data_IF_442424937327
#
_entry.id   IF_442424937327
#
_cell.length_a   1.000
_cell.length_b   1.000
_cell.length_c   1.000
_cell.angle_alpha   90.00
_cell.angle_beta   90.00
_cell.angle_gamma   90.00
#
_symmetry.space_group_name_H-M   'P 1'
#
loop_
_entity.id
_entity.type
_entity.pdbx_description
1 polymer ?
#
# COMPACT_ATOMS: atom_id res chain seq x y z
N UNK A 1 -72.99 38.33 -34.70
CA UNK A 1 -74.02 39.88 -34.45
C UNK A 1 -74.87 38.88 -33.63
N UNK A 2 -74.79 39.63 -32.22
CA UNK A 2 -76.20 39.65 -31.43
C UNK A 2 -75.67 39.63 -29.60
N UNK A 3 -75.05 41.03 -29.26
CA UNK A 3 -74.95 40.83 -28.29
C UNK A 3 -76.19 40.67 -26.66
N UNK A 4 -76.08 40.49 -25.72
CA UNK A 4 -76.49 40.76 -24.68
C UNK A 4 -75.44 40.43 -22.78
N UNK A 5 -75.45 41.81 -22.52
CA UNK A 5 -74.73 41.69 -21.29
C UNK A 5 -75.19 41.61 -20.32
N UNK A 6 -74.38 41.62 -19.13
CA UNK A 6 -75.48 41.96 -17.34
C UNK A 6 -76.29 40.75 -17.07
N UNK A 7 -75.39 40.50 -15.24
CA UNK A 7 -74.40 40.89 -14.41
C UNK A 7 -74.43 40.07 -13.50
N UNK A 8 -73.96 40.02 -12.51
CA UNK A 8 -73.36 38.58 -11.73
C UNK A 8 -73.75 38.39 -10.48
N UNK A 9 -73.82 37.00 -10.24
CA UNK A 9 -73.50 36.28 -8.75
C UNK A 9 -72.06 36.14 -7.91
N UNK A 10 -71.98 36.99 -6.97
CA UNK A 10 -70.53 36.83 -6.39
C UNK A 10 -70.84 35.36 -5.77
N UNK A 11 -69.50 34.48 -5.70
CA UNK A 11 -69.57 33.11 -5.90
C UNK A 11 -68.25 33.15 -4.70
N UNK A 12 -68.33 33.51 -3.27
CA UNK A 12 -67.57 33.26 -2.39
C UNK A 12 -66.48 32.23 -1.96
N UNK A 13 -65.58 31.89 -2.55
CA UNK A 13 -65.05 29.96 -2.63
C UNK A 13 -63.52 30.55 -1.84
N UNK A 14 -63.80 29.92 -0.14
CA UNK A 14 -62.87 30.21 0.87
C UNK A 14 -61.42 29.24 0.20
N UNK A 15 -60.53 29.56 -0.62
CA UNK A 15 -59.10 28.56 -0.74
C UNK A 15 -58.77 28.19 0.99
N UNK A 16 -58.87 27.28 1.81
CA UNK A 16 -58.51 26.97 2.68
C UNK A 16 -56.97 26.44 2.27
N UNK A 17 -56.36 27.41 2.40
CA UNK A 17 -54.32 27.24 2.75
C UNK A 17 -54.34 26.82 4.31
N UNK A 18 -54.19 25.51 4.21
CA UNK A 18 -53.35 25.00 5.58
C UNK A 18 -51.99 24.90 5.50
N UNK A 19 -51.57 26.37 5.91
CA UNK A 19 -50.53 26.75 6.60
C UNK A 19 -50.24 25.78 8.06
N UNK A 20 -49.81 24.93 7.68
CA UNK A 20 -49.22 24.09 9.08
C UNK A 20 -48.22 24.71 9.27
N UNK A 21 -48.38 26.02 10.12
CA UNK A 21 -47.39 26.71 10.97
C UNK A 21 -47.28 25.58 12.67
N UNK A 22 -45.91 25.68 13.10
CA UNK A 22 -45.30 26.07 14.23
C UNK A 22 -45.86 24.83 15.64
N UNK A 23 -45.31 24.23 16.35
CA UNK A 23 -45.05 24.05 17.32
C UNK A 23 -43.87 23.51 17.94
N UNK A 24 -42.64 23.78 18.09
CA UNK A 24 -42.75 24.60 19.37
C UNK A 24 -42.18 23.13 19.98
N UNK A 25 -40.79 23.20 20.26
CA UNK A 25 -39.99 22.15 21.23
C UNK A 25 -38.35 22.57 20.85
N UNK A 26 -38.09 23.40 21.57
CA UNK A 26 -36.19 23.76 21.82
C UNK A 26 -35.73 22.44 22.60
N UNK A 27 -35.61 21.18 22.19
CA UNK A 27 -35.03 19.72 23.07
C UNK A 27 -33.98 19.98 22.12
N UNK A 28 -32.41 19.91 22.85
CA UNK A 28 -31.51 19.04 22.26
C UNK A 28 -30.75 18.11 21.63
N UNK A 29 -31.75 17.54 20.93
CA UNK A 29 -31.95 16.68 20.51
C UNK A 29 -30.84 16.59 19.42
N UNK A 30 -29.59 16.09 19.76
CA UNK A 30 -28.60 16.07 18.72
C UNK A 30 -29.12 14.81 17.40
N UNK A 31 -28.84 15.60 16.13
CA UNK A 31 -29.07 14.91 14.93
C UNK A 31 -29.29 13.40 14.60
N UNK A 32 -30.55 12.93 14.53
CA UNK A 32 -30.69 11.86 14.71
C UNK A 32 -29.96 10.93 13.39
N UNK A 33 -29.45 11.21 12.61
CA UNK A 33 -28.66 10.88 11.56
C UNK A 33 -26.77 11.36 11.37
N UNK A 34 -25.83 10.37 11.22
CA UNK A 34 -24.67 11.03 10.97
C UNK A 34 -24.24 11.01 9.28
N UNK A 35 -23.67 11.58 8.36
CA UNK A 35 -23.13 11.81 7.45
C UNK A 35 -21.65 11.19 7.50
N UNK A 36 -21.54 10.22 6.67
CA UNK A 36 -20.50 9.20 6.13
C UNK A 36 -19.91 9.26 4.32
N UNK A 37 -19.06 9.53 3.90
CA UNK A 37 -18.50 9.29 2.59
C UNK A 37 -17.12 8.18 2.82
N UNK A 38 -17.50 7.80 1.48
CA UNK A 38 -16.60 6.22 1.26
C UNK A 38 -15.27 7.21 0.72
N UNK A 39 -13.51 7.00 0.56
CA UNK A 39 -12.68 7.23 0.33
C UNK A 39 -12.10 5.74 -0.56
N UNK A 40 -12.09 5.57 -1.61
CA UNK A 40 -11.19 4.55 -1.85
C UNK A 40 -9.98 4.55 -2.33
N UNK A 41 -9.33 4.16 -1.36
CA UNK A 41 -7.71 3.92 -1.26
C UNK A 41 -7.63 3.05 -1.77
N UNK A 42 -8.26 1.87 -2.50
CA UNK A 42 -7.86 0.23 -2.61
C UNK A 42 -6.80 0.29 -3.84
N UNK A 43 -6.22 -0.78 -4.27
CA UNK A 43 -5.15 -1.11 -5.09
C UNK A 43 -5.55 -1.81 -6.59
N UNK A 44 -6.39 -2.66 -6.02
CA UNK A 44 -6.88 -4.01 -6.51
C UNK A 44 -8.20 -4.16 -7.43
N UNK A 45 -8.98 -3.13 -6.51
CA UNK A 45 -10.35 -2.72 -6.12
C UNK A 45 -10.52 -1.57 -7.24
N UNK A 46 -11.16 -1.55 -8.73
CA UNK A 46 -11.58 -0.45 -9.34
C UNK A 46 -12.41 0.78 -8.92
N UNK A 47 -13.26 0.10 -8.36
CA UNK A 47 -14.98 0.39 -8.36
C UNK A 47 -15.26 -0.28 -6.85
N UNK A 48 -15.88 0.27 -5.39
CA UNK A 48 -16.62 -0.19 -4.19
C UNK A 48 -17.76 0.68 -4.30
N UNK A 49 -18.91 -0.29 -3.29
CA UNK A 49 -19.73 0.42 -3.43
C UNK A 49 -19.80 0.24 -1.34
N UNK A 50 -21.07 1.17 -1.26
CA UNK A 50 -21.12 1.13 0.59
C UNK A 50 -22.62 0.50 0.90
N UNK A 51 -22.77 -0.45 1.95
CA UNK A 51 -23.87 -1.06 2.36
C UNK A 51 -24.01 -0.60 3.35
N UNK A 52 -25.08 0.59 4.15
CA UNK A 52 -25.61 0.57 5.59
C UNK A 52 -26.61 -0.27 5.81
N UNK A 53 -25.88 -1.47 6.75
CA UNK A 53 -27.02 -2.34 7.97
C UNK A 53 -27.73 -3.40 6.98
N UNK A 54 -26.88 -3.48 5.50
CA UNK A 54 -27.33 -4.83 4.51
C UNK A 54 -27.86 -3.88 3.51
N UNK A 55 -28.34 -2.59 3.28
CA UNK A 55 -28.99 -1.80 1.92
C UNK A 55 -27.63 -1.08 1.51
N UNK A 56 -27.79 -0.98 0.40
CA UNK A 56 -27.26 -0.32 -0.78
C UNK A 56 -27.31 1.45 -0.27
N UNK A 57 -25.97 2.19 -0.16
CA UNK A 57 -25.82 3.37 0.67
C UNK A 57 -25.46 4.00 -0.54
N UNK A 58 -24.36 3.77 -1.20
CA UNK A 58 -23.02 4.29 -2.03
C UNK A 58 -22.91 3.48 -3.31
N UNK A 59 -23.27 3.44 -4.63
CA UNK A 59 -22.40 2.49 -5.31
C UNK A 59 -21.33 3.67 -6.41
N UNK A 60 -20.69 2.69 -6.78
CA UNK A 60 -19.67 3.20 -7.82
C UNK A 60 -18.69 4.30 -7.33
N UNK A 61 -18.07 4.18 -6.25
CA UNK A 61 -17.09 4.72 -5.97
C UNK A 61 -15.69 4.27 -6.59
N UNK A 62 -15.04 4.93 -7.64
CA UNK A 62 -13.64 4.48 -8.23
C UNK A 62 -13.20 4.71 -7.29
N UNK A 63 -11.53 3.79 -7.79
CA UNK A 63 -10.35 3.59 -7.17
C UNK A 63 -9.89 5.39 -6.88
N UNK A 64 -9.35 5.86 -6.16
CA UNK A 64 -8.72 7.40 -5.95
C UNK A 64 -9.57 8.10 -6.20
N UNK A 65 -10.82 7.77 -5.57
CA UNK A 65 -12.13 9.45 -5.18
C UNK A 65 -12.42 9.24 -4.27
N UNK A 66 -13.97 10.32 -3.92
CA UNK A 66 -14.63 10.23 -2.72
C UNK A 66 -16.02 10.34 -3.28
N UNK A 67 -16.69 9.07 -2.54
CA UNK A 67 -18.03 9.38 -2.66
C UNK A 67 -18.85 10.62 -2.30
N UNK A 68 -20.33 10.78 -2.71
CA UNK A 68 -21.26 11.29 -2.13
C UNK A 68 -21.54 10.86 -1.03
N UNK A 69 -21.99 11.48 0.41
CA UNK A 69 -22.31 11.17 1.90
C UNK A 69 -23.80 10.36 1.77
N UNK A 70 -23.51 9.38 2.34
CA UNK A 70 -24.23 8.71 3.01
C UNK A 70 -25.16 9.48 4.14
N UNK A 71 -26.40 8.88 4.71
CA UNK A 71 -26.80 9.50 6.02
C UNK A 71 -27.70 8.34 6.87
N UNK A 72 -26.81 7.37 6.93
CA UNK A 72 -27.04 6.76 8.60
C UNK A 72 -26.95 7.27 9.67
N UNK A 73 -28.25 6.40 10.45
CA UNK A 73 -29.10 6.82 11.43
C UNK A 73 -27.82 6.82 12.61
N UNK A 74 -27.62 7.74 13.67
CA UNK A 74 -27.07 7.73 14.67
C UNK A 74 -26.70 6.56 15.52
N UNK A 75 -25.43 6.24 16.09
CA UNK A 75 -25.51 4.93 16.85
C UNK A 75 -24.36 3.96 16.22
N UNK A 76 -25.15 2.85 16.75
CA UNK A 76 -23.87 1.60 16.05
C UNK A 76 -24.27 0.98 14.69
N UNK A 77 -23.74 1.37 13.33
CA UNK A 77 -24.06 1.05 12.42
C UNK A 77 -23.07 0.05 11.88
N UNK A 78 -23.80 -0.74 10.91
CA UNK A 78 -22.80 -2.18 10.08
C UNK A 78 -22.56 -0.96 8.74
N UNK A 79 -21.21 -0.60 8.32
CA UNK A 79 -20.48 -0.67 7.13
C UNK A 79 -20.10 -1.70 6.64
N UNK A 80 -20.10 -1.87 4.94
CA UNK A 80 -19.89 -3.09 4.59
C UNK A 80 -19.35 -2.48 3.17
N UNK A 81 -18.04 -2.99 2.93
CA UNK A 81 -17.70 -2.40 1.29
C UNK A 81 -17.88 -3.51 0.60
N UNK A 82 -18.24 -3.51 -0.49
CA UNK A 82 -18.26 -4.63 -1.42
C UNK A 82 -17.53 -4.01 -2.97
N UNK A 83 -17.17 -5.42 -3.77
CA UNK A 83 -16.98 -4.51 -5.03
C UNK A 83 -18.18 -4.21 -5.79
N UNK A 84 -18.08 -3.35 -6.79
CA UNK A 84 -19.53 -2.71 -7.35
C UNK A 84 -19.54 -4.05 -7.60
N UNK A 85 -21.07 -3.94 -7.64
CA UNK A 85 -22.58 -5.14 -8.17
C UNK A 85 -22.04 -6.20 -7.71
N UNK A 86 -21.06 -6.44 -6.37
CA UNK A 86 -21.17 -7.29 -5.61
C UNK A 86 -21.75 -8.01 -4.81
N UNK A 87 -22.52 -8.96 -4.35
CA UNK A 87 -23.31 -9.34 -2.88
C UNK A 87 -21.78 -9.40 -1.86
N UNK A 88 -20.61 -9.73 -2.01
CA UNK A 88 -19.36 -10.43 -1.40
C UNK A 88 -18.83 -9.23 -0.35
N UNK A 89 -18.22 -9.35 0.58
CA UNK A 89 -18.02 -8.00 1.16
C UNK A 89 -16.50 -9.00 1.52
N UNK A 90 -16.44 -6.79 0.63
CA UNK A 90 -14.26 -6.83 0.78
C UNK A 90 -14.56 -6.81 2.48
N UNK A 91 -15.17 -5.93 3.24
CA UNK A 91 -14.81 -5.55 4.56
C UNK A 91 -16.10 -5.23 5.43
N UNK A 92 -16.13 -5.64 6.77
CA UNK A 92 -17.20 -4.61 7.18
C UNK A 92 -16.82 -4.10 8.60
N UNK A 93 -17.47 -3.44 8.99
CA UNK A 93 -16.99 -2.58 10.39
C UNK A 93 -18.58 -2.20 10.66
N UNK A 94 -18.18 -1.57 12.61
CA UNK A 94 -19.50 -1.79 13.01
C UNK A 94 -18.77 -0.54 13.80
N UNK A 95 -18.85 0.76 13.40
CA UNK A 95 -18.68 1.99 14.49
C UNK A 95 -19.81 2.86 15.09
N UNK A 96 -19.79 3.08 16.09
CA UNK A 96 -20.67 3.71 16.90
C UNK A 96 -20.67 5.73 16.01
N UNK A 97 -21.90 5.97 15.27
CA UNK A 97 -21.83 7.11 15.00
C UNK A 97 -22.26 8.22 15.49
N UNK A 98 -21.76 9.61 16.04
CA UNK A 98 -22.56 10.43 16.61
C UNK A 98 -23.65 11.06 15.75
N UNK A 99 -24.31 11.62 16.36
CA UNK A 99 -26.03 12.49 15.57
C UNK A 99 -25.15 13.45 14.79
N UNK A 100 -25.30 14.36 13.93
CA UNK A 100 -24.68 15.27 13.33
C UNK A 100 -23.18 15.20 12.88
N UNK A 101 -22.46 13.86 13.09
CA UNK A 101 -21.24 13.75 12.90
C UNK A 101 -20.81 13.26 11.17
N UNK A 102 -19.57 13.36 10.89
CA UNK A 102 -19.09 13.73 9.78
C UNK A 102 -18.32 12.94 9.40
N UNK A 103 -18.36 12.06 8.88
CA UNK A 103 -17.13 10.99 8.34
C UNK A 103 -17.12 10.40 7.09
N UNK A 104 -15.25 9.94 7.04
CA UNK A 104 -15.02 9.34 5.98
C UNK A 104 -14.72 8.18 6.45
N UNK A 105 -15.13 7.14 5.45
CA UNK A 105 -14.64 5.55 5.65
C UNK A 105 -13.59 5.09 4.63
N UNK A 106 -12.66 4.94 4.97
CA UNK A 106 -11.39 4.95 3.97
C UNK A 106 -11.38 3.75 3.53
N UNK A 107 -11.51 2.95 2.60
CA UNK A 107 -11.73 1.58 2.39
C UNK A 107 -9.95 1.76 2.00
N UNK A 108 -8.71 0.76 1.96
CA UNK A 108 -7.87 -0.06 1.41
C UNK A 108 -6.80 -0.96 1.64
N UNK A 109 -6.09 -1.18 1.34
CA UNK A 109 -5.49 -2.51 1.39
C UNK A 109 -4.20 -2.73 2.41
N UNK A 110 -4.29 -3.93 3.23
CA UNK A 110 -3.29 -4.43 3.70
C UNK A 110 -3.05 -5.71 4.32
N UNK A 111 -2.18 -6.19 4.18
CA UNK A 111 -2.13 -7.52 4.24
C UNK A 111 -2.76 -8.97 3.76
N UNK A 112 -2.82 -8.64 2.24
CA UNK A 112 -3.92 -9.25 1.34
C UNK A 112 -5.03 -8.62 1.47
N UNK A 113 -5.83 -8.02 2.24
CA UNK A 113 -7.31 -7.86 2.52
C UNK A 113 -7.38 -6.40 2.38
N UNK A 114 -9.09 -6.30 2.06
CA UNK A 114 -9.46 -4.07 2.60
C UNK A 114 -10.06 -4.17 3.83
N UNK A 115 -9.31 -3.61 4.26
CA UNK A 115 -9.67 -3.09 5.37
C UNK A 115 -10.44 -1.40 5.53
N UNK A 116 -10.74 -0.95 6.41
CA UNK A 116 -11.58 -0.30 6.53
C UNK A 116 -11.22 1.01 7.93
N UNK A 117 -11.07 2.35 7.72
CA UNK A 117 -10.74 3.34 8.70
C UNK A 117 -11.77 4.17 8.65
N UNK A 118 -12.41 4.90 9.89
CA UNK A 118 -13.54 5.78 10.33
C UNK A 118 -12.70 6.61 10.55
N UNK A 119 -12.60 8.09 9.66
CA UNK A 119 -12.03 9.33 9.88
C UNK A 119 -12.76 10.18 10.24
N UNK A 120 -13.17 11.07 11.26
CA UNK A 120 -13.47 12.12 11.70
C UNK A 120 -13.11 13.50 11.12
N UNK A 121 -14.79 13.89 10.53
CA UNK A 121 -14.48 14.99 9.94
C UNK A 121 -15.34 16.43 10.49
N UNK A 122 -14.87 16.49 11.60
CA UNK A 122 -15.58 17.42 12.43
C UNK A 122 -14.93 17.98 13.79
N UNK A 123 -13.47 18.69 13.17
CA UNK A 123 -12.62 19.72 13.53
C UNK A 123 -12.81 20.50 13.96
N UNK A 124 -12.67 21.73 14.51
CA UNK A 124 -12.97 22.89 14.74
C UNK A 124 -12.42 23.66 14.09
N UNK A 125 -13.13 24.52 13.17
CA UNK A 125 -12.87 25.26 11.81
C UNK A 125 -11.95 26.25 12.50
N UNK A 126 -10.01 26.51 12.26
CA UNK A 126 -9.21 26.95 12.34
C UNK A 126 -9.21 28.50 12.13
N UNK A 127 -8.72 28.82 13.12
CA UNK A 127 -8.90 30.76 13.05
C UNK A 127 -8.17 30.97 11.56
N UNK A 128 -8.56 32.14 11.20
CA UNK A 128 -8.47 33.21 9.77
C UNK A 128 -7.06 33.53 9.74
N UNK A 129 -6.48 33.19 8.70
CA UNK A 129 -4.99 32.79 8.80
C UNK A 129 -4.11 31.98 8.79
N UNK A 130 -4.76 30.36 9.49
CA UNK A 130 -4.62 29.43 9.61
C UNK A 130 -5.36 28.05 9.27
N UNK A 131 -4.05 26.97 9.02
CA UNK A 131 -4.62 25.84 8.24
C UNK A 131 -4.71 24.90 9.80
N UNK A 132 -5.38 23.46 9.02
CA UNK A 132 -4.34 22.62 10.13
C UNK A 132 -4.36 21.39 9.61
N UNK A 133 -2.98 20.70 9.66
CA UNK A 133 -2.79 19.34 8.38
C UNK A 133 -2.90 17.97 10.04
N UNK A 134 -3.12 16.88 9.66
CA UNK A 134 -3.19 15.88 10.64
C UNK A 134 -2.79 14.77 9.20
N UNK A 135 -1.74 13.68 10.36
CA UNK A 135 -1.34 12.37 9.53
C UNK A 135 -2.52 11.50 10.00
N UNK A 136 -2.85 10.73 8.94
CA UNK A 136 -3.23 9.72 9.87
C UNK A 136 -2.57 8.06 8.69
N UNK A 137 -2.14 7.36 9.91
CA UNK A 137 -1.24 6.25 9.38
C UNK A 137 -1.89 4.93 9.51
N UNK A 138 -2.20 4.73 8.23
CA UNK A 138 -2.94 2.87 8.17
C UNK A 138 -1.77 1.97 7.32
N UNK A 139 -0.84 2.60 6.98
CA UNK A 139 0.52 1.89 6.48
C UNK A 139 1.02 1.36 7.40
N UNK A 140 0.70 -0.13 7.72
CA UNK A 140 1.59 -0.38 9.29
C UNK A 140 2.72 -1.28 8.87
N UNK A 141 2.20 -2.36 7.28
CA UNK A 141 3.36 -2.86 6.66
C UNK A 141 4.73 -2.12 6.43
N UNK A 142 4.86 -0.81 6.38
CA UNK A 142 5.80 -0.27 5.94
C UNK A 142 6.60 0.04 7.63
N UNK A 143 6.35 -0.71 8.08
CA UNK A 143 7.10 -0.51 9.99
C UNK A 143 7.00 1.05 10.18
N UNK A 144 7.95 1.01 11.32
CA UNK A 144 8.11 2.37 12.19
C UNK A 144 8.49 3.86 11.00
N UNK A 145 7.77 4.58 11.15
CA UNK A 145 8.14 5.71 10.35
C UNK A 145 8.01 7.16 10.53
N UNK A 146 9.09 7.70 10.18
CA UNK A 146 8.74 9.37 10.51
C UNK A 146 8.52 9.95 9.45
N UNK A 147 7.47 11.43 9.38
CA UNK A 147 6.63 12.25 8.94
C UNK A 147 7.26 13.09 9.12
N UNK A 148 7.83 14.10 7.53
CA UNK A 148 8.18 15.39 7.37
C UNK A 148 6.97 16.19 6.77
N UNK A 149 6.74 17.57 7.23
CA UNK A 149 5.67 18.55 6.45
C UNK A 149 6.63 19.94 6.31
N UNK A 150 6.45 20.06 4.81
CA UNK A 150 7.73 21.41 4.82
C UNK A 150 7.52 22.29 3.46
N UNK A 151 7.99 22.94 3.82
CA UNK A 151 7.58 23.69 2.12
C UNK A 151 7.84 22.94 1.04
N UNK A 152 7.55 23.19 -0.23
CA UNK A 152 8.07 22.23 -1.64
C UNK A 152 9.37 21.73 -1.65
N UNK A 153 9.95 23.03 -1.88
CA UNK A 153 11.33 23.54 -2.34
C UNK A 153 12.44 23.12 -1.06
N UNK A 154 11.98 22.92 -0.02
CA UNK A 154 12.97 22.40 1.26
C UNK A 154 13.64 21.11 1.17
N UNK A 155 14.75 20.93 1.07
CA UNK A 155 15.74 19.48 0.87
C UNK A 155 15.69 19.05 2.26
N UNK A 156 15.46 17.42 2.23
CA UNK A 156 14.92 16.90 3.49
C UNK A 156 16.20 16.58 3.88
N UNK A 157 17.00 16.48 3.56
CA UNK A 157 18.63 16.50 4.22
C UNK A 157 18.77 17.48 5.40
N UNK A 158 18.27 18.63 5.46
CA UNK A 158 18.62 19.74 6.02
C UNK A 158 17.49 19.71 6.89
N UNK A 159 16.65 19.01 6.92
CA UNK A 159 15.38 19.04 7.89
C UNK A 159 15.69 18.15 9.12
N UNK A 160 16.06 18.77 10.42
CA UNK A 160 16.45 18.48 11.86
C UNK A 160 15.55 16.96 12.17
N UNK A 161 14.37 17.48 12.51
CA UNK A 161 13.73 16.65 13.31
C UNK A 161 12.22 15.97 12.33
N UNK A 162 11.61 15.05 12.92
CA UNK A 162 10.35 14.83 11.81
C UNK A 162 9.14 15.92 12.41
N UNK A 163 8.34 15.66 12.18
CA UNK A 163 7.22 16.37 12.67
C UNK A 163 6.25 15.52 13.06
N UNK A 164 6.54 14.17 12.76
CA UNK A 164 5.98 12.97 13.39
C UNK A 164 6.59 11.97 13.62
N UNK A 165 6.10 10.81 14.35
CA UNK A 165 7.34 9.51 14.77
C UNK A 165 5.92 8.52 14.99
N UNK A 166 5.97 7.44 13.81
CA UNK A 166 5.04 6.51 14.07
C UNK A 166 5.85 5.06 14.68
N UNK A 167 5.60 4.77 15.76
CA UNK A 167 6.65 3.68 16.65
C UNK A 167 5.95 2.24 16.68
N UNK A 168 4.65 2.47 16.29
CA UNK A 168 3.75 1.53 16.39
C UNK A 168 3.33 0.61 15.14
N UNK A 169 2.96 -0.62 14.68
CA UNK A 169 2.96 -1.16 13.78
C UNK A 169 1.70 -2.16 13.55
N UNK A 170 1.26 -2.28 14.69
CA UNK A 170 0.17 -2.98 15.09
C UNK A 170 -1.71 -2.28 15.26
N UNK A 171 -1.19 -0.90 15.39
CA UNK A 171 -2.62 -0.38 15.32
C UNK A 171 -3.02 0.73 14.17
N UNK A 172 -3.37 1.19 13.33
CA UNK A 172 -3.48 2.47 12.71
C UNK A 172 -3.28 3.44 13.90
N UNK A 173 -3.25 4.74 13.15
CA UNK A 173 -2.95 5.48 14.31
C UNK A 173 -2.77 6.78 13.80
N UNK A 174 -2.83 8.77 14.38
CA UNK A 174 -2.76 9.46 13.44
C UNK A 174 -1.97 10.51 14.84
N UNK A 175 -1.72 11.78 14.72
CA UNK A 175 -1.08 12.88 15.17
C UNK A 175 -2.35 13.63 15.79
N UNK A 176 -1.97 14.62 16.63
CA UNK A 176 -2.61 16.28 16.59
C UNK A 176 -2.53 16.68 15.57
N UNK A 177 -3.77 17.38 15.38
CA UNK A 177 -3.76 18.97 14.59
C UNK A 177 -2.46 19.47 14.30
N UNK A 178 -1.92 19.53 13.71
CA UNK A 178 -0.64 20.60 13.64
C UNK A 178 -0.64 21.86 12.78
N UNK A 179 -0.89 23.03 13.42
CA UNK A 179 -1.13 23.95 12.62
C UNK A 179 -0.31 25.01 11.81
N UNK A 180 -0.44 25.38 10.68
CA UNK A 180 0.44 25.82 9.67
C UNK A 180 -0.58 27.35 9.02
N UNK A 181 0.44 28.13 8.40
CA UNK A 181 -0.20 29.29 7.48
C UNK A 181 -1.08 28.80 6.48
N UNK A 182 -1.83 29.28 5.51
CA UNK A 182 -2.56 28.44 4.59
C UNK A 182 -1.27 28.32 3.29
N UNK A 183 -1.02 27.56 2.63
CA UNK A 183 -0.26 27.29 1.14
C UNK A 183 0.07 25.65 0.93
N UNK A 184 0.80 25.51 0.10
CA UNK A 184 1.11 24.34 -0.39
C UNK A 184 2.11 23.57 0.64
N UNK A 185 2.22 22.35 0.69
CA UNK A 185 2.99 21.92 1.49
C UNK A 185 3.57 20.43 1.01
N UNK A 186 5.17 19.67 1.10
CA UNK A 186 5.55 18.75 0.49
C UNK A 186 5.30 17.69 1.61
N UNK A 187 4.66 16.43 1.57
CA UNK A 187 4.88 15.18 2.62
C UNK A 187 5.71 14.22 2.44
N UNK A 188 6.73 14.39 3.33
CA UNK A 188 7.95 13.14 2.90
C UNK A 188 7.76 12.34 4.10
N UNK A 189 7.92 10.98 3.73
CA UNK A 189 7.73 9.85 5.40
C UNK A 189 8.85 9.10 4.70
N UNK A 190 9.89 8.61 5.78
CA UNK A 190 10.88 7.73 5.51
C UNK A 190 10.77 6.42 6.77
N UNK A 191 11.70 5.69 6.61
CA UNK A 191 12.06 4.57 7.35
C UNK A 191 12.31 5.25 8.92
N UNK A 192 12.09 5.07 9.99
CA UNK A 192 12.20 5.86 11.20
C UNK A 192 13.68 5.61 11.55
N UNK A 193 14.10 7.02 11.71
CA UNK A 193 15.72 7.31 11.85
C UNK A 193 16.18 7.63 10.86
N UNK A 194 15.78 7.31 9.75
CA UNK A 194 16.82 6.96 8.27
C UNK A 194 16.07 7.70 7.12
N UNK A 195 16.74 8.79 6.61
CA UNK A 195 16.09 9.92 5.57
C UNK A 195 16.47 9.59 4.29
N UNK A 196 17.19 8.73 4.26
CA UNK A 196 17.41 7.85 3.18
C UNK A 196 16.97 6.73 2.39
N UNK A 197 15.82 6.36 3.58
CA UNK A 197 14.84 5.18 3.24
C UNK A 197 13.36 5.95 2.51
N UNK A 198 13.43 6.40 1.94
CA UNK A 198 12.26 7.31 1.44
C UNK A 198 10.98 5.95 0.86
N UNK A 199 10.10 6.06 1.85
CA UNK A 199 8.98 5.48 1.80
C UNK A 199 7.55 6.01 1.17
N UNK A 200 7.33 7.68 1.13
CA UNK A 200 6.32 7.79 0.21
C UNK A 200 6.93 9.52 0.11
N UNK A 201 6.03 10.30 -0.94
CA UNK A 201 6.89 11.49 -1.25
C UNK A 201 5.10 12.30 -1.85
N UNK A 202 4.58 12.94 -0.91
CA UNK A 202 3.23 13.76 -1.40
C UNK A 202 3.84 15.31 -1.71
N UNK A 203 3.45 15.34 -3.38
CA UNK A 203 4.23 16.41 -3.36
C UNK A 203 3.55 17.95 -3.13
N UNK A 204 2.23 18.28 -3.18
CA UNK A 204 1.26 18.80 -3.26
C UNK A 204 0.38 18.77 -2.09
N UNK A 205 0.12 18.97 -0.62
CA UNK A 205 -0.83 19.03 0.04
C UNK A 205 -1.06 20.75 0.35
N UNK A 206 -1.84 21.21 -0.47
CA UNK A 206 -2.88 22.39 -0.52
C UNK A 206 -3.95 22.24 0.79
N UNK A 207 -3.65 23.56 1.58
CA UNK A 207 -4.44 23.86 2.68
C UNK A 207 -4.77 25.28 2.47
N UNK A 208 -5.65 25.70 2.02
CA UNK A 208 -6.68 27.34 2.98
C UNK A 208 -6.81 27.58 4.28
N UNK A 209 -6.76 28.78 4.18
CA UNK A 209 -7.82 29.29 5.30
C UNK A 209 -8.61 28.39 6.19
N UNK A 210 -8.56 28.67 7.30
CA UNK A 210 -9.53 27.99 8.05
C UNK A 210 -10.40 26.07 7.39
N UNK A 211 -9.14 25.69 7.17
CA UNK A 211 -9.03 24.36 6.54
C UNK A 211 -8.16 23.53 7.18
N UNK A 212 -9.13 22.02 7.49
CA UNK A 212 -8.35 21.05 8.29
C UNK A 212 -8.27 19.90 7.20
N UNK A 213 -7.02 19.38 6.49
CA UNK A 213 -6.62 18.42 5.87
C UNK A 213 -6.06 17.46 6.66
N UNK A 214 -6.60 15.79 6.57
CA UNK A 214 -6.05 14.63 7.03
C UNK A 214 -5.30 14.05 5.44
N UNK A 215 -3.81 14.19 5.94
CA UNK A 215 -3.15 13.55 5.20
C UNK A 215 -3.20 11.80 5.14
N UNK A 216 -3.73 10.74 4.46
CA UNK A 216 -3.95 9.59 4.84
C UNK A 216 -2.58 8.47 4.25
N UNK A 217 -2.18 7.93 5.04
CA UNK A 217 -0.57 7.10 4.68
C UNK A 217 -1.48 5.16 4.61
N UNK A 218 -1.39 5.01 3.51
CA UNK A 218 -1.74 3.64 3.16
C UNK A 218 -0.69 2.70 2.17
N UNK A 219 -0.72 1.25 2.46
CA UNK A 219 0.51 0.42 2.15
C UNK A 219 0.50 0.47 0.68
N UNK A 220 1.43 0.48 0.16
CA UNK A 220 1.54 0.28 -1.46
C UNK A 220 2.03 -1.52 -1.56
N UNK A 221 1.98 -1.79 -2.81
CA UNK A 221 1.99 -3.30 -2.97
C UNK A 221 3.44 -4.14 -2.70
N UNK A 222 4.28 -3.45 -2.36
CA UNK A 222 5.27 -4.32 -1.56
C UNK A 222 5.82 -4.73 -0.41
N UNK A 223 5.16 -3.94 0.42
CA UNK A 223 5.09 -4.09 1.73
C UNK A 223 6.12 -3.04 2.73
N UNK A 224 6.52 -2.11 1.85
CA UNK A 224 7.21 -1.11 2.68
C UNK A 224 6.85 0.22 2.09
N UNK A 225 6.69 0.68 0.47
CA UNK A 225 6.25 1.56 0.11
C UNK A 225 5.04 2.11 0.56
N UNK A 226 4.66 3.88 0.68
CA UNK A 226 3.30 3.90 1.49
C UNK A 226 2.81 4.89 0.32
N UNK A 227 1.54 5.03 -0.08
CA UNK A 227 0.62 5.33 -0.83
C UNK A 227 0.75 6.74 -0.27
N UNK A 228 0.14 8.16 -0.55
CA UNK A 228 -0.63 9.11 0.29
C UNK A 228 -2.06 9.40 -0.44
N UNK A 229 -2.70 10.04 0.23
CA UNK A 229 -4.07 10.91 -0.20
C UNK A 229 -4.09 12.37 0.61
N UNK A 230 -4.91 13.25 0.05
CA UNK A 230 -4.83 14.00 1.43
C UNK A 230 -6.89 14.43 1.21
N UNK A 231 -7.65 14.36 2.16
CA UNK A 231 -8.63 14.65 3.01
C UNK A 231 -9.01 15.78 3.20
N UNK A 232 -9.47 17.06 2.48
CA UNK A 232 -10.03 18.29 3.33
C UNK A 232 -11.48 17.75 4.02
N UNK A 233 -11.58 18.24 5.26
CA UNK A 233 -12.36 17.99 5.73
C UNK A 233 -13.68 18.15 5.46
N UNK A 234 -14.96 17.58 4.83
CA UNK A 234 -16.02 17.42 4.22
C UNK A 234 -15.82 18.22 2.88
N UNK A 235 -14.87 17.81 2.16
CA UNK A 235 -14.11 18.53 0.31
C UNK A 235 -13.25 17.31 0.30
N UNK A 236 -12.53 17.71 -0.78
CA UNK A 236 -12.08 16.77 -1.44
C UNK A 236 -11.47 15.99 -1.11
N UNK A 237 -10.92 14.82 -1.91
CA UNK A 237 -10.27 13.58 -1.69
C UNK A 237 -9.49 13.61 -2.58
N UNK A 238 -7.80 14.01 -2.13
CA UNK A 238 -6.47 14.04 -3.73
C UNK A 238 -6.22 12.95 -3.74
N UNK A 239 -5.86 11.51 -4.21
CA UNK A 239 -4.88 10.77 -4.01
C UNK A 239 -3.25 11.00 -4.77
N UNK A 240 -2.37 10.20 -3.60
CA UNK A 240 -1.03 10.65 -4.33
C UNK A 240 -0.65 9.44 -4.53
N UNK A 241 -0.41 8.48 -4.94
CA UNK A 241 0.28 7.54 -5.23
C UNK A 241 1.54 6.89 -5.48
N UNK A 242 2.30 5.95 -4.77
CA UNK A 242 3.73 6.18 -5.04
C UNK A 242 3.98 5.40 -6.18
N UNK A 243 4.58 6.80 -7.13
CA UNK A 243 5.09 6.19 -8.31
C UNK A 243 6.68 6.08 -8.13
N UNK A 244 6.85 5.06 -7.02
CA UNK A 244 8.75 4.42 -7.16
C UNK A 244 8.61 3.09 -7.24
N UNK A 245 9.17 2.05 -7.13
CA UNK A 245 9.45 1.03 -6.79
C UNK A 245 10.64 0.27 -6.09
N UNK A 246 10.77 -0.22 -5.42
CA UNK A 246 11.90 -0.65 -5.18
C UNK A 246 13.04 -2.21 -5.45
N UNK A 247 14.24 -2.03 -6.05
CA UNK A 247 14.38 -2.97 -7.09
C UNK A 247 15.74 -3.62 -6.10
N UNK A 248 16.28 -5.06 -5.94
CA UNK A 248 17.28 -5.61 -5.83
C UNK A 248 17.78 -6.34 -7.04
N UNK A 249 18.91 -6.26 -7.00
CA UNK A 249 20.00 -7.78 -8.09
C UNK A 249 19.86 -8.68 -7.23
N UNK A 250 19.58 -10.08 -7.63
CA UNK A 250 19.74 -11.21 -7.18
C UNK A 250 20.76 -11.72 -8.60
N UNK A 251 22.02 -12.05 -8.23
CA UNK A 251 23.25 -12.19 -10.05
C UNK A 251 23.38 -13.67 -9.18
N UNK A 252 23.11 -14.34 -9.90
CA UNK A 252 22.86 -16.11 -10.00
C UNK A 252 23.86 -16.88 -11.66
N UNK A 253 24.28 -16.00 -12.06
CA UNK A 253 25.28 -16.12 -13.28
C UNK A 253 26.58 -17.16 -12.80
N UNK A 254 26.66 -18.32 -13.22
CA UNK A 254 27.71 -19.14 -13.29
C UNK A 254 29.17 -18.85 -13.44
N UNK A 255 29.85 -19.64 -12.62
CA UNK A 255 31.55 -19.19 -12.87
C UNK A 255 31.95 -17.75 -12.16
N UNK A 256 31.52 -17.28 -11.38
CA UNK A 256 31.56 -16.22 -10.57
C UNK A 256 31.64 -14.51 -11.08
N UNK A 257 30.90 -14.55 -12.19
CA UNK A 257 30.64 -13.52 -13.25
C UNK A 257 30.47 -12.18 -12.16
N UNK A 258 30.64 -11.13 -12.73
CA UNK A 258 30.15 -10.10 -11.56
C UNK A 258 29.25 -9.15 -12.13
N UNK A 259 28.13 -9.04 -12.04
CA UNK A 259 26.80 -8.58 -12.15
C UNK A 259 26.14 -7.12 -11.44
N UNK A 260 26.03 -5.82 -12.41
CA UNK A 260 25.71 -5.05 -12.10
C UNK A 260 24.25 -4.67 -12.66
N UNK A 261 23.80 -3.42 -11.79
CA UNK A 261 22.42 -3.29 -12.70
C UNK A 261 22.54 -1.78 -12.44
N UNK A 262 21.61 -0.72 -13.11
CA UNK A 262 20.81 0.52 -12.74
C UNK A 262 20.01 1.11 -13.51
N UNK A 263 19.16 1.80 -12.91
CA UNK A 263 18.20 2.55 -13.76
C UNK A 263 18.60 3.39 -14.90
N UNK A 264 17.67 3.80 -15.69
CA UNK A 264 17.81 4.50 -16.97
C UNK A 264 17.94 6.03 -16.41
N UNK A 265 17.49 6.21 -15.37
CA UNK A 265 17.84 7.58 -14.76
C UNK A 265 18.89 8.00 -14.29
N UNK A 266 19.90 6.76 -14.32
CA UNK A 266 21.22 7.04 -13.65
C UNK A 266 21.44 6.29 -12.10
N UNK A 267 20.26 5.64 -11.57
CA UNK A 267 20.30 5.30 -9.89
C UNK A 267 20.91 3.95 -10.23
N UNK A 268 21.81 3.79 -9.37
CA UNK A 268 22.79 2.49 -9.37
C UNK A 268 21.82 1.26 -8.08
N UNK A 269 21.50 0.29 -8.93
CA UNK A 269 20.79 -0.54 -8.43
C UNK A 269 21.81 -1.46 -7.43
N UNK A 270 22.98 -1.99 -8.45
CA UNK A 270 24.26 -2.26 -8.11
C UNK A 270 25.64 -2.57 -8.72
N UNK A 271 26.29 -2.09 -8.15
CA UNK A 271 27.64 -1.62 -8.86
C UNK A 271 28.24 -2.92 -9.66
N UNK A 272 28.28 -3.85 -9.29
CA UNK A 272 28.89 -5.03 -9.50
C UNK A 272 29.21 -5.88 -8.08
N UNK A 273 28.72 -7.21 -8.52
CA UNK A 273 28.13 -8.31 -7.07
C UNK A 273 28.88 -9.18 -7.93
N UNK A 274 29.60 -9.86 -7.33
CA UNK A 274 30.56 -11.49 -7.98
C UNK A 274 29.34 -12.56 -7.76
N UNK A 275 28.90 -12.96 -8.69
CA UNK A 275 27.78 -14.20 -8.19
C UNK A 275 28.03 -15.42 -7.49
N UNK A 276 27.45 -15.84 -6.97
CA UNK A 276 25.94 -15.76 -6.58
C UNK A 276 25.48 -14.82 -5.36
N UNK A 277 25.38 -13.66 -5.85
CA UNK A 277 24.72 -12.75 -4.49
C UNK A 277 23.23 -11.88 -4.04
N UNK A 278 23.01 -11.43 -3.20
CA UNK A 278 22.12 -10.57 -2.81
C UNK A 278 22.63 -9.07 -2.71
N UNK A 279 21.74 -7.77 -3.86
CA UNK A 279 21.80 -6.66 -3.30
C UNK A 279 20.63 -6.40 -2.36
N UNK A 280 20.78 -5.20 -2.01
CA UNK A 280 19.89 -4.52 -1.33
C UNK A 280 18.44 -3.70 -2.35
N UNK A 281 17.68 -3.93 -1.66
CA UNK A 281 16.59 -2.75 -2.02
C UNK A 281 16.62 -1.53 -2.51
N UNK A 282 16.84 -0.90 -3.56
CA UNK A 282 17.12 0.82 -3.89
C UNK A 282 16.05 1.09 -4.51
N UNK A 283 15.41 2.14 -4.24
CA UNK A 283 14.03 2.46 -4.83
C UNK A 283 14.38 3.52 -6.08
N UNK A 284 14.08 3.03 -7.64
CA UNK A 284 14.09 3.55 -8.30
C UNK A 284 12.43 4.10 -9.04
N UNK A 285 12.56 5.16 -9.87
CA UNK A 285 11.22 5.40 -10.66
C UNK A 285 10.36 3.93 -11.27
N UNK A 286 9.25 3.68 -11.24
CA UNK A 286 8.42 2.83 -11.41
C UNK A 286 8.79 2.62 -13.55
N UNK A 287 8.64 3.94 -14.09
CA UNK A 287 8.88 4.00 -15.30
C UNK A 287 10.29 3.74 -15.60
N UNK A 288 11.58 3.47 -14.65
CA UNK A 288 12.47 3.59 -15.60
C UNK A 288 13.08 2.30 -16.19
N UNK A 289 13.85 1.94 -16.99
CA UNK A 289 14.30 1.09 -18.19
C UNK A 289 15.22 0.52 -16.68
N UNK A 290 16.01 -0.65 -17.06
CA UNK A 290 16.68 -1.52 -16.34
C UNK A 290 17.67 -1.53 -17.18
N UNK A 291 19.25 -1.75 -16.75
CA UNK A 291 20.44 -1.99 -17.19
C UNK A 291 21.08 -2.44 -16.54
N UNK A 292 21.47 -4.18 -17.49
CA UNK A 292 22.30 -4.71 -16.81
C UNK A 292 23.41 -4.83 -17.47
N UNK A 293 24.71 -5.51 -16.92
CA UNK A 293 25.84 -6.24 -17.08
C UNK A 293 26.64 -7.31 -16.39
N UNK A 294 27.09 -8.28 -17.05
CA UNK A 294 27.60 -9.46 -16.53
C UNK A 294 28.95 -9.37 -17.52
N UNK A 295 30.05 -9.05 -16.24
CA UNK A 295 31.64 -8.83 -16.96
C UNK A 295 31.81 -7.67 -18.00
N UNK A 296 31.01 -6.62 -17.49
CA UNK A 296 30.59 -5.36 -18.36
C UNK A 296 29.96 -5.55 -19.89
N UNK A 297 29.79 -6.83 -20.35
CA UNK A 297 28.67 -7.31 -21.55
C UNK A 297 27.26 -6.87 -20.78
N UNK A 298 26.40 -6.24 -22.10
CA UNK A 298 25.15 -6.08 -21.53
C UNK A 298 24.11 -7.08 -21.72
N UNK A 299 23.35 -7.28 -21.24
CA UNK A 299 22.38 -8.25 -20.77
C UNK A 299 20.82 -7.46 -21.55
N UNK A 300 20.04 -8.42 -21.91
CA UNK A 300 18.83 -7.82 -22.26
C UNK A 300 18.34 -7.60 -20.88
N UNK A 301 17.33 -6.68 -20.65
CA UNK A 301 16.25 -5.91 -19.65
C UNK A 301 15.01 -7.05 -20.11
N UNK A 302 14.48 -7.50 -19.03
CA UNK A 302 13.57 -8.64 -18.63
C UNK A 302 12.19 -7.35 -19.24
N UNK A 303 11.30 -8.46 -19.95
CA UNK A 303 9.78 -7.63 -20.11
C UNK A 303 8.77 -7.81 -19.34
N UNK A 304 8.40 -6.17 -18.86
CA UNK A 304 7.91 -5.98 -18.20
C UNK A 304 7.89 -4.46 -17.08
N UNK A 305 7.33 -3.85 -17.11
CA UNK A 305 7.84 -2.58 -16.22
C UNK A 305 7.79 -2.98 -14.38
N UNK A 306 8.85 -1.87 -14.17
CA UNK A 306 8.36 -1.97 -12.65
C UNK A 306 6.90 -1.79 -11.70
N UNK A 307 5.94 -2.16 -11.18
CA UNK A 307 5.42 -2.43 -10.82
C UNK A 307 5.25 -0.86 -9.68
N UNK A 308 4.52 0.52 -9.51
CA UNK A 308 4.49 1.40 -8.98
C UNK A 308 4.14 0.88 -7.42
N UNK A 309 4.71 1.04 -6.25
CA UNK A 309 4.35 0.75 -5.00
C UNK A 309 4.91 -0.29 -4.69
N UNK A 310 5.28 -1.25 -5.31
CA UNK A 310 6.06 -2.61 -5.26
C UNK A 310 7.47 -3.10 -5.69
N UNK A 311 7.92 -3.79 -4.85
CA UNK A 311 9.06 -4.54 -4.45
C UNK A 311 9.52 -5.61 -5.88
N UNK A 312 10.80 -5.72 -5.91
CA UNK A 312 11.13 -6.48 -7.02
C UNK A 312 12.68 -7.08 -7.01
N UNK A 313 12.32 -8.57 -7.18
CA UNK A 313 14.04 -9.18 -7.69
C UNK A 313 14.03 -9.07 -8.68
N UNK A 314 15.59 -8.11 -9.55
CA UNK A 314 16.06 -8.50 -10.77
C UNK A 314 17.11 -9.80 -10.42
N UNK A 315 15.84 -10.81 -11.01
CA UNK A 315 17.17 -12.11 -11.22
C UNK A 315 18.13 -11.83 -11.98
N UNK A 316 19.29 -12.06 -12.31
CA UNK A 316 20.41 -12.19 -13.53
C UNK A 316 21.22 -13.71 -13.79
N UNK A 317 20.93 -14.64 -14.20
CA UNK A 317 20.78 -15.96 -14.13
C UNK A 317 21.88 -16.81 -15.85
N UNK A 318 22.48 -17.43 -15.62
CA UNK A 318 22.90 -17.87 -17.03
C UNK A 318 24.06 -18.45 -16.81
N UNK A 319 25.03 -18.98 -18.40
CA UNK A 319 26.70 -18.46 -18.09
C UNK A 319 26.84 -17.47 -18.91
N UNK A 320 27.73 -16.57 -18.38
CA UNK A 320 28.38 -15.38 -18.62
C UNK A 320 28.12 -14.55 -19.92
N UNK A 321 28.37 -15.39 -21.20
CA UNK A 321 27.79 -15.24 -22.88
C UNK A 321 26.91 -15.21 -23.01
N UNK A 322 26.07 -16.03 -22.08
CA UNK A 322 24.61 -16.02 -22.64
C UNK A 322 23.47 -15.92 -21.51
N UNK A 323 23.72 -14.70 -20.65
CA UNK A 323 23.19 -14.47 -19.67
C UNK A 323 21.68 -13.55 -20.09
N UNK A 324 20.64 -14.12 -18.84
CA UNK A 324 19.58 -13.60 -19.31
C UNK A 324 19.07 -13.03 -17.80
N UNK A 325 18.08 -11.98 -17.41
CA UNK A 325 16.76 -11.52 -16.62
C UNK A 325 15.93 -11.56 -16.39
N UNK A 326 15.03 -12.27 -15.34
CA UNK A 326 13.52 -11.86 -15.04
C UNK A 326 13.52 -10.97 -13.78
N UNK A 327 12.33 -10.17 -13.56
CA UNK A 327 12.09 -9.63 -13.06
C UNK A 327 11.15 -10.39 -12.03
N UNK A 328 11.27 -10.52 -11.00
CA UNK A 328 10.24 -11.66 -10.05
C UNK A 328 9.77 -10.35 -9.07
N UNK A 329 8.47 -10.60 -8.65
CA UNK A 329 7.44 -9.11 -7.61
C UNK A 329 7.76 -10.06 -6.66
N UNK A 330 7.71 -9.45 -5.74
CA UNK A 330 8.58 -9.20 -3.75
C UNK A 330 7.34 -8.95 -3.27
N UNK A 331 6.93 -9.95 -2.40
CA UNK A 331 5.89 -9.75 -1.09
C UNK A 331 6.58 -9.35 -0.14
N UNK A 332 7.37 -8.38 0.42
CA UNK A 332 7.70 -8.05 1.61
C UNK A 332 6.94 -7.51 2.85
N UNK A 333 6.00 -8.05 3.06
CA UNK A 333 4.79 -7.87 3.75
C UNK A 333 4.98 -9.04 4.83
N UNK A 334 4.83 -8.36 5.88
CA UNK A 334 5.40 -9.14 7.09
C UNK A 334 4.37 -10.39 7.46
N UNK A 335 4.72 -11.79 7.95
CA UNK A 335 3.20 -12.17 8.06
C UNK A 335 2.13 -12.02 8.64
N UNK A 336 0.97 -12.15 8.82
CA UNK A 336 0.05 -11.85 9.58
C UNK A 336 0.23 -12.22 11.66
N UNK A 337 0.65 -13.45 11.54
CA UNK A 337 1.09 -14.42 12.50
C UNK A 337 2.57 -14.31 12.97
N UNK A 338 2.61 -13.36 13.54
CA UNK A 338 4.21 -12.75 14.40
C UNK A 338 5.41 -14.09 14.59
N UNK A 339 4.59 -15.19 15.30
CA UNK A 339 5.25 -16.48 15.28
C UNK A 339 6.18 -16.83 13.96
N UNK A 340 5.16 -17.06 12.77
CA UNK A 340 5.89 -17.28 11.78
C UNK A 340 6.63 -16.11 10.77
N UNK A 341 7.21 -16.79 10.06
CA UNK A 341 8.45 -15.86 8.96
C UNK A 341 7.73 -16.75 7.37
N UNK A 342 8.02 -15.68 6.79
CA UNK A 342 7.73 -16.43 5.11
C UNK A 342 8.93 -16.17 4.20
N UNK A 343 8.91 -17.56 3.85
CA UNK A 343 10.36 -18.05 3.04
C UNK A 343 9.91 -18.42 1.85
N UNK A 344 10.36 -18.37 0.44
CA UNK A 344 10.42 -18.96 -0.70
C UNK A 344 12.06 -19.22 -1.17
N UNK A 345 11.65 -19.61 -2.48
CA UNK A 345 12.97 -19.87 -3.88
C UNK A 345 13.06 -19.19 -4.49
N UNK A 346 13.91 -18.46 -5.22
CA UNK A 346 14.53 -18.27 -5.91
C UNK A 346 15.27 -19.37 -6.99
N UNK A 347 15.09 -19.96 -8.12
CA UNK A 347 16.09 -20.82 -8.93
C UNK A 347 16.36 -20.00 -10.03
N UNK A 348 17.90 -19.17 -10.19
CA UNK A 348 18.74 -18.69 -11.19
C UNK A 348 19.75 -19.78 -11.42
N UNK A 349 19.16 -20.77 -11.50
CA UNK A 349 20.50 -22.41 -11.74
C UNK A 349 19.87 -22.37 -13.26
N UNK A 350 20.71 -22.70 -13.98
CA UNK A 350 20.42 -23.34 -15.26
C UNK A 350 21.37 -24.13 -16.04
N UNK A 351 21.16 -24.96 -16.93
CA UNK A 351 21.94 -26.36 -17.47
C UNK A 351 20.97 -27.77 -16.92
N UNK A 352 21.88 -28.42 -17.19
CA UNK A 352 21.59 -29.74 -16.42
C UNK A 352 20.89 -30.12 -15.04
N UNK A 353 20.70 -28.91 -14.13
CA UNK A 353 19.62 -29.26 -13.27
C UNK A 353 18.29 -29.19 -13.15
N UNK A 354 17.78 -28.96 -13.65
CA UNK A 354 16.35 -29.16 -14.34
C UNK A 354 15.50 -28.35 -13.33
N UNK A 355 14.51 -28.58 -12.83
CA UNK A 355 13.84 -28.46 -11.62
C UNK A 355 14.16 -27.83 -10.10
N UNK A 356 13.59 -27.05 -9.18
CA UNK A 356 14.61 -27.35 -7.56
C UNK A 356 12.81 -27.26 -6.68
N UNK A 357 13.65 -27.93 -5.76
CA UNK A 357 12.57 -28.20 -4.76
C UNK A 357 13.37 -27.73 -3.30
N UNK A 358 12.63 -26.96 -2.49
CA UNK A 358 13.35 -26.29 -1.30
C UNK A 358 12.32 -26.85 -0.38
N UNK A 359 12.93 -26.80 0.50
CA UNK A 359 12.33 -27.97 2.37
C UNK A 359 13.08 -27.07 3.05
N UNK A 360 12.12 -26.33 3.88
CA UNK A 360 12.45 -26.34 5.67
C UNK A 360 12.05 -27.06 6.40
N UNK A 361 13.42 -27.99 6.82
CA UNK A 361 13.02 -28.75 7.94
C UNK A 361 12.43 -30.38 7.09
N UNK A 362 11.36 -30.43 7.26
CA UNK A 362 10.43 -31.66 6.72
C UNK A 362 8.86 -30.67 5.79
N UNK A 363 9.13 -29.49 6.47
CA UNK A 363 8.20 -28.51 4.95
C UNK A 363 8.78 -28.04 3.77
N UNK A 364 7.72 -28.08 2.47
CA UNK A 364 8.21 -27.95 1.76
C UNK A 364 8.05 -26.42 1.59
N UNK A 365 8.49 -25.70 1.06
CA UNK A 365 8.79 -24.47 0.39
C UNK A 365 8.39 -23.72 -0.71
N UNK A 366 8.97 -24.51 -1.90
CA UNK A 366 9.24 -25.06 -3.26
C UNK A 366 9.58 -25.62 -4.08
N UNK A 367 8.05 -26.38 -4.77
CA UNK A 367 8.60 -27.80 -5.18
C UNK A 367 8.52 -27.21 -7.24
N UNK A 368 9.46 -27.62 -7.81
CA UNK A 368 9.75 -28.22 -9.03
C UNK A 368 9.53 -26.44 -9.57
N UNK A 369 10.33 -25.38 -8.96
CA UNK A 369 10.69 -24.42 -9.20
C UNK A 369 11.42 -24.36 -10.70
N UNK A 370 11.13 -23.67 -11.69
CA UNK A 370 12.16 -23.82 -12.66
C UNK A 370 12.88 -22.79 -12.73
N UNK A 371 14.49 -22.84 -13.50
CA UNK A 371 15.31 -21.81 -14.13
C UNK A 371 14.49 -20.51 -14.31
N UNK A 372 14.97 -19.34 -14.03
CA UNK A 372 14.16 -17.97 -13.82
C UNK A 372 13.23 -17.62 -13.24
N UNK A 373 12.83 -18.45 -12.42
CA UNK A 373 11.58 -18.37 -11.27
C UNK A 373 11.61 -18.30 -10.30
N UNK A 374 10.68 -18.04 -9.41
CA UNK A 374 10.36 -17.91 -8.22
C UNK A 374 9.06 -18.89 -7.66
N UNK A 375 9.64 -19.43 -6.14
CA UNK A 375 7.87 -20.54 -5.69
C UNK A 375 7.01 -19.18 -5.09
N UNK A 376 5.89 -19.24 -4.58
CA UNK A 376 5.39 -18.42 -3.78
C UNK A 376 5.93 -18.12 -2.64
N UNK A 377 5.69 -17.49 -1.54
CA UNK A 377 5.75 -17.08 0.02
C UNK A 377 4.52 -18.79 0.77
N UNK A 378 5.58 -19.34 1.46
CA UNK A 378 5.15 -20.34 2.41
C UNK A 378 5.77 -19.43 3.83
N UNK A 379 4.50 -19.94 4.55
CA UNK A 379 4.55 -19.71 5.68
C UNK A 379 5.16 -20.77 6.44
N UNK A 380 6.87 -20.62 7.59
CA UNK A 380 7.19 -21.22 8.19
C UNK A 380 7.68 -21.16 9.60
N UNK A 381 7.87 -21.47 10.79
CA UNK A 381 7.56 -21.27 11.97
C UNK A 381 8.96 -20.85 12.05
N UNK A 382 8.63 -19.51 12.51
CA UNK A 382 10.09 -18.60 12.78
C UNK A 382 10.81 -19.23 14.17
N UNK A 383 12.11 -19.37 14.42
CA UNK A 383 13.32 -20.00 15.24
C UNK A 383 14.27 -19.46 15.67
N UNK A 384 14.47 -19.53 16.84
CA UNK A 384 16.07 -18.55 17.25
C UNK A 384 17.01 -20.61 17.13
N UNK A 385 16.19 -21.90 16.77
CA UNK A 385 17.40 -22.86 16.64
C UNK A 385 17.40 -22.55 14.67
N UNK A 386 18.68 -23.13 14.21
CA UNK A 386 18.91 -23.67 13.06
C UNK A 386 17.87 -24.18 12.44
N UNK A 387 18.08 -24.04 11.29
CA UNK A 387 16.36 -24.26 10.05
C UNK A 387 17.45 -24.74 9.39
N UNK A 388 17.22 -26.32 8.89
CA UNK A 388 18.00 -26.86 7.88
C UNK A 388 16.77 -26.58 6.10
N UNK A 389 17.65 -26.04 5.24
CA UNK A 389 17.23 -25.57 4.29
C UNK A 389 17.60 -26.82 3.08
N UNK A 390 16.74 -27.74 2.53
CA UNK A 390 17.45 -28.48 1.63
C UNK A 390 16.91 -28.55 0.08
N UNK A 391 17.72 -28.33 -0.71
CA UNK A 391 17.70 -28.01 -2.30
C UNK A 391 17.62 -29.71 -2.98
N UNK A 392 16.75 -29.73 -3.48
CA UNK A 392 16.32 -31.19 -4.37
C UNK A 392 16.45 -30.69 -5.88
N UNK A 393 17.35 -31.21 -7.03
CA UNK A 393 17.42 -30.92 -8.56
C UNK A 393 16.54 -32.07 -8.40
N UNK A 394 15.31 -32.00 -9.91
CA UNK A 394 15.06 -33.25 -10.59
C UNK A 394 15.88 -34.16 -11.10
N UNK A 395 17.04 -33.53 -11.31
CA UNK A 395 17.92 -34.59 -12.45
C UNK A 395 19.36 -34.73 -11.90
N UNK A 396 19.74 -33.85 -10.52
CA UNK A 396 21.18 -34.09 -10.09
C UNK A 396 20.71 -34.53 -8.74
N UNK A 397 19.75 -35.17 -8.28
CA UNK A 397 19.60 -35.24 -6.72
C UNK A 397 19.50 -34.24 -5.51
N UNK A 398 19.64 -35.10 -4.24
CA UNK A 398 19.70 -33.48 -3.60
C UNK A 398 21.20 -33.45 -3.16
N UNK A 399 21.07 -32.19 -2.59
CA UNK A 399 22.11 -31.17 -2.43
C UNK A 399 22.38 -31.64 -0.69
N UNK A 400 23.56 -31.71 -0.43
CA UNK A 400 24.33 -30.67 0.91
C UNK A 400 22.90 -29.62 1.69
N UNK A 401 22.52 -30.52 3.19
CA UNK A 401 21.47 -29.11 3.63
C UNK A 401 22.11 -28.30 4.14
N UNK A 402 21.79 -26.94 4.03
CA UNK A 402 22.26 -26.05 5.12
C UNK A 402 21.63 -25.58 6.58
N UNK A 403 22.41 -26.10 7.53
CA UNK A 403 21.66 -26.27 8.46
C UNK A 403 21.86 -25.30 9.78
N UNK A 404 22.44 -24.07 9.10
CA UNK A 404 23.13 -22.61 9.87
C UNK A 404 22.08 -21.53 9.93
N UNK A 405 21.18 -21.72 9.09
CA UNK A 405 20.42 -20.81 9.12
C UNK A 405 19.31 -20.30 10.49
N UNK A 406 19.35 -19.44 10.92
CA UNK A 406 18.36 -18.81 11.83
C UNK A 406 17.56 -18.02 10.76
N UNK A 407 15.66 -18.29 11.16
CA UNK A 407 15.13 -17.47 10.32
C UNK A 407 13.73 -17.05 11.65
N UNK A 408 14.05 -15.99 12.14
CA UNK A 408 13.89 -14.98 12.75
C UNK A 408 12.18 -15.32 12.68
N UNK A 409 11.26 -15.05 13.80
CA UNK A 409 10.02 -14.92 13.12
C UNK A 409 9.43 -13.41 12.79
N UNK A 410 8.40 -13.46 12.26
CA UNK A 410 7.63 -11.43 11.96
C UNK A 410 8.73 -11.17 10.86
N UNK A 411 9.65 -12.02 10.06
CA UNK A 411 10.41 -11.96 8.68
C UNK A 411 10.05 -12.36 7.79
N UNK A 412 10.40 -12.03 6.30
CA UNK A 412 10.44 -12.49 4.78
C UNK A 412 12.09 -12.85 4.50
N UNK A 413 11.77 -13.63 4.09
CA UNK A 413 13.40 -14.27 3.50
C UNK A 413 13.33 -14.93 2.11
N UNK A 414 13.91 -14.68 1.61
CA UNK A 414 14.11 -15.54 0.42
C UNK A 414 15.31 -15.80 0.30
N UNK A 415 15.20 -17.40 0.08
CA UNK A 415 16.64 -18.23 -0.94
C UNK A 415 16.78 -18.23 -2.25
N UNK A 416 18.36 -17.91 -2.50
CA UNK A 416 18.28 -17.65 -4.10
C UNK A 416 19.32 -19.12 -3.92
N UNK A 417 19.20 -20.06 -5.34
CA UNK A 417 19.80 -21.27 -5.50
C UNK A 417 20.40 -20.54 -6.93
N UNK A 418 22.13 -20.07 -6.94
CA UNK A 418 22.65 -19.34 -8.38
C UNK A 418 23.98 -20.15 -7.99
N UNK A 419 24.64 -19.53 -9.73
CA UNK A 419 25.95 -20.62 -9.53
C UNK A 419 26.09 -22.01 -10.30
N UNK A 420 26.77 -22.61 -10.54
CA UNK A 420 27.39 -23.79 -10.86
C UNK A 420 26.67 -24.66 -9.67
N UNK A 421 25.36 -25.00 -9.51
CA UNK A 421 25.39 -26.17 -8.54
C UNK A 421 25.56 -27.88 -8.79
N UNK A 422 26.35 -28.66 -7.87
CA UNK A 422 26.78 -29.83 -8.33
C UNK A 422 26.56 -30.95 -6.79
N UNK A 423 26.68 -32.09 -6.79
CA UNK A 423 26.82 -33.25 -5.65
C UNK A 423 27.39 -32.93 -4.08
N UNK A 424 28.65 -31.41 -4.48
CA UNK A 424 29.32 -31.14 -3.71
C UNK A 424 29.23 -29.87 -3.77
N UNK A 425 28.55 -28.55 -4.16
CA UNK A 425 28.43 -27.50 -4.38
C UNK A 425 27.20 -26.70 -4.26
N UNK A 426 26.53 -26.54 -3.11
CA UNK A 426 25.35 -25.82 -2.90
C UNK A 426 25.77 -24.13 -2.67
N UNK A 427 25.55 -23.55 -3.36
CA UNK A 427 25.45 -21.97 -2.98
C UNK A 427 23.87 -21.25 -2.25
N UNK A 428 23.27 -21.25 -1.52
CA UNK A 428 22.47 -20.79 -1.07
C UNK A 428 22.41 -19.82 -0.04
N UNK A 429 21.88 -18.52 -0.85
CA UNK A 429 22.10 -17.47 -0.05
C UNK A 429 20.78 -16.84 0.47
N UNK A 430 20.47 -16.63 1.52
CA UNK A 430 19.27 -16.76 2.45
C UNK A 430 19.33 -14.98 2.62
N UNK A 431 18.37 -13.95 2.77
CA UNK A 431 18.43 -12.42 2.95
C UNK A 431 16.97 -12.26 2.73
#
# INVERSE_FOLDING_TARGET
MKNFRWWPAIGLMAAVVALSGCGGGDDDNGSSSASVRVANATLTHPSIDLFVNGASAVTATAADAISVAASPAAGSVTLQVNDTGSTTALATTVPTLAGGGRYTLLAYESGGAVRTAILNEDFAVPASGSAQIRIYNAALDAGKIDVYITAPAVDLATVAQPNATFTTTTANSATALLTYSPGTYRVRVTAAGNKADLRADIPAVVVASQQVATVVLTPAAGGALINGATVIQQGTYTAARNTNARVRLAAAVSGGATVAASASNGTVIDAGSAAPAFGFYVLVPASAALNITVDGATVAAPAGALQAGADATLLVYGAPGSSTATLIADDNRLPTDSTTTKLRLINGVTGSAGTLTLTANTAPVGTGIAPGTASGYVSVIGSTNAMSLRLTSSTNGTFPADVNNILSPNAVYTVLAGGAIGPTTTVLLIR
#
